data_IF_947916169601
#
_entry.id   IF_947916169601
#
_cell.length_a   1.000
_cell.length_b   1.000
_cell.length_c   1.000
_cell.angle_alpha   90.00
_cell.angle_beta   90.00
_cell.angle_gamma   90.00
#
_symmetry.space_group_name_H-M   'P 1'
#
loop_
_entity.id
_entity.type
_entity.pdbx_description
1 polymer ?
#
# COMPACT_ATOMS: atom_id res chain seq x y z
N UNK A 1 7.27 1.84 -16.47
CA UNK A 1 7.16 3.88 -15.92
C UNK A 1 5.32 4.27 -15.86
N UNK A 2 4.82 3.70 -17.36
CA UNK A 2 3.46 4.07 -17.26
C UNK A 2 2.54 2.92 -16.43
N UNK A 3 2.73 1.40 -16.56
CA UNK A 3 1.85 0.67 -15.74
C UNK A 3 1.87 0.61 -14.43
N UNK A 4 3.34 1.48 -13.74
CA UNK A 4 3.44 1.65 -12.41
C UNK A 4 3.02 2.86 -11.97
N UNK A 5 3.33 3.80 -12.57
CA UNK A 5 1.92 4.96 -11.91
C UNK A 5 0.66 4.87 -12.42
N UNK A 6 -0.09 3.98 -13.31
CA UNK A 6 -1.05 3.91 -13.79
C UNK A 6 -1.48 3.38 -12.03
N UNK A 7 -0.73 1.83 -11.56
CA UNK A 7 -1.20 1.61 -10.44
C UNK A 7 -1.44 2.99 -9.10
N UNK A 8 -0.43 3.56 -9.18
CA UNK A 8 -0.17 4.18 -8.06
C UNK A 8 -1.22 5.40 -7.80
N UNK A 9 -1.91 5.77 -9.35
CA UNK A 9 -2.73 6.51 -8.91
C UNK A 9 -4.24 5.54 -8.89
N UNK A 10 -4.56 4.29 -9.19
CA UNK A 10 -5.48 3.44 -8.34
C UNK A 10 -5.45 3.48 -7.45
N UNK A 11 -3.95 2.92 -6.66
CA UNK A 11 -4.17 2.80 -5.48
C UNK A 11 -4.19 3.96 -4.64
N UNK A 12 -3.78 4.87 -4.55
CA UNK A 12 -4.42 6.49 -4.31
C UNK A 12 -5.70 6.99 -3.91
N UNK A 13 -6.23 6.33 -5.26
CA UNK A 13 -7.38 6.41 -5.49
C UNK A 13 -8.69 6.02 -4.34
N UNK A 14 -8.34 4.66 -4.33
CA UNK A 14 -8.77 3.52 -3.98
C UNK A 14 -8.40 3.90 -1.95
N UNK A 15 -7.10 4.90 -1.49
CA UNK A 15 -6.88 5.41 -0.25
C UNK A 15 -7.46 6.40 0.29
N UNK A 16 -7.72 6.98 -0.30
CA UNK A 16 -8.72 8.05 -0.22
C UNK A 16 -10.05 8.14 -0.09
N UNK A 17 -10.54 7.57 -0.99
CA UNK A 17 -11.98 6.74 -0.89
C UNK A 17 -12.32 5.55 0.16
N UNK A 18 -11.31 4.93 0.26
CA UNK A 18 -11.40 4.71 1.80
C UNK A 18 -11.37 5.02 3.45
N UNK A 19 -10.13 6.44 3.42
CA UNK A 19 -10.76 7.49 3.92
C UNK A 19 -11.33 7.95 4.21
N UNK A 20 -12.16 8.80 3.29
CA UNK A 20 -13.68 9.33 3.23
C UNK A 20 -14.68 8.08 3.98
N UNK A 21 -15.12 6.92 3.34
CA UNK A 21 -15.69 5.57 3.61
C UNK A 21 -15.66 6.08 5.43
N UNK A 22 -14.31 6.00 6.07
CA UNK A 22 -14.26 5.47 7.48
C UNK A 22 -14.74 6.89 8.09
N UNK A 23 -14.55 7.91 7.52
CA UNK A 23 -15.08 9.11 8.19
C UNK A 23 -16.68 9.21 7.92
N UNK A 24 -17.28 8.74 7.17
CA UNK A 24 -18.60 8.87 6.63
C UNK A 24 -19.08 7.56 8.03
N UNK A 25 -18.66 6.55 8.34
CA UNK A 25 -19.28 5.59 9.29
C UNK A 25 -18.97 6.39 10.36
N UNK A 26 -18.21 7.85 11.29
CA UNK A 26 -18.15 8.44 12.47
C UNK A 26 -17.68 7.52 13.30
N UNK A 27 -16.43 6.04 12.90
CA UNK A 27 -15.69 5.72 13.94
C UNK A 27 -14.42 6.31 14.01
N UNK A 28 -13.89 7.53 13.60
CA UNK A 28 -13.04 8.33 13.33
C UNK A 28 -13.13 9.67 13.87
N UNK A 29 -13.02 10.69 15.03
CA UNK A 29 -13.81 11.69 14.94
C UNK A 29 -13.18 12.93 13.53
N UNK A 30 -11.89 12.51 13.05
CA UNK A 30 -11.44 13.21 11.80
C UNK A 30 -10.14 12.51 11.56
N UNK A 31 -9.80 12.73 10.14
CA UNK A 31 -8.79 11.94 10.21
C UNK A 31 -7.76 13.17 9.01
N UNK A 32 -7.04 13.88 9.99
CA UNK A 32 -6.52 14.81 9.57
C UNK A 32 -5.31 15.11 8.11
N UNK A 33 -4.35 13.59 8.72
CA UNK A 33 -3.39 13.38 7.87
C UNK A 33 -3.39 12.66 6.60
N UNK A 34 -2.60 13.24 5.62
CA UNK A 34 -2.39 12.63 4.30
C UNK A 34 -2.32 11.03 4.48
N UNK A 35 -2.99 10.23 3.48
CA UNK A 35 -2.93 8.90 3.64
C UNK A 35 -1.42 8.27 3.16
N UNK A 36 -0.75 7.31 3.64
CA UNK A 36 0.64 7.35 3.23
C UNK A 36 0.71 6.19 2.28
N UNK A 37 1.24 6.53 0.88
CA UNK A 37 1.63 5.93 -0.18
C UNK A 37 2.93 5.25 0.02
N UNK A 38 3.42 4.16 -0.01
CA UNK A 38 4.82 3.41 -0.38
C UNK A 38 4.71 3.39 -1.62
N UNK A 39 5.84 3.23 -2.49
CA UNK A 39 6.53 3.27 -3.85
C UNK A 39 7.59 2.96 -3.81
N UNK A 40 8.02 1.66 -4.88
CA UNK A 40 9.45 1.57 -4.93
C UNK A 40 10.26 2.20 -6.68
N UNK A 41 9.24 2.68 -7.62
CA UNK A 41 9.55 3.98 -8.26
C UNK A 41 10.10 5.32 -8.63
N UNK A 42 11.35 5.55 -8.04
CA UNK A 42 11.69 6.71 -8.28
C UNK A 42 10.95 8.02 -8.84
N UNK A 43 10.47 7.50 -10.65
CA UNK A 43 10.09 8.00 -11.87
C UNK A 43 8.91 8.68 -11.52
N UNK A 44 8.09 7.57 -11.05
CA UNK A 44 6.36 7.60 -10.38
C UNK A 44 6.46 8.52 -9.55
N UNK A 45 7.31 8.97 -7.97
CA UNK A 45 7.05 9.56 -7.33
C UNK A 45 7.89 10.78 -7.80
N UNK A 46 8.74 11.09 -8.21
CA UNK A 46 8.69 12.30 -9.58
C UNK A 46 7.84 12.91 -10.20
N UNK A 47 7.44 11.94 -10.97
CA UNK A 47 6.23 13.01 -12.02
C UNK A 47 5.11 12.84 -11.25
N UNK A 48 4.66 12.68 -10.00
CA UNK A 48 3.50 12.71 -9.46
C UNK A 48 4.05 14.37 -8.70
N UNK A 49 5.41 14.57 -8.45
CA UNK A 49 5.29 15.63 -7.68
C UNK A 49 5.43 17.10 -8.93
N UNK A 50 6.13 16.89 -10.39
CA UNK A 50 6.41 17.60 -11.35
C UNK A 50 6.09 16.53 -12.60
N UNK A 51 5.50 17.98 -12.98
CA UNK A 51 5.12 17.74 -14.70
C UNK A 51 6.31 17.60 -15.50
N UNK A 52 6.75 16.12 -15.99
CA UNK A 52 7.41 16.42 -16.82
C UNK A 52 6.79 15.86 -18.45
N UNK A 53 6.94 16.91 -19.50
CA UNK A 53 6.31 16.92 -20.38
C UNK A 53 6.64 15.33 -21.64
N UNK A 54 5.74 14.79 -22.02
CA UNK A 54 6.01 13.45 -22.47
C UNK A 54 4.25 13.32 -23.47
N UNK A 55 4.65 12.76 -24.62
CA UNK A 55 3.80 12.59 -25.52
C UNK A 55 3.10 11.27 -25.12
N UNK A 56 1.59 11.41 -24.43
CA UNK A 56 0.38 10.42 -23.81
C UNK A 56 -0.79 10.61 -24.38
N UNK A 57 -1.47 9.84 -24.74
CA UNK A 57 -2.88 9.41 -24.89
C UNK A 57 -3.23 10.07 -23.33
N UNK A 58 -4.66 10.55 -24.10
CA UNK A 58 -5.46 11.25 -22.96
C UNK A 58 -5.97 10.74 -22.09
N UNK A 59 -5.85 9.54 -21.78
CA UNK A 59 -6.22 8.73 -21.15
C UNK A 59 -5.82 8.14 -19.78
N UNK A 60 -3.98 8.56 -20.07
CA UNK A 60 -3.09 8.34 -19.48
C UNK A 60 -2.70 9.69 -18.92
N UNK A 61 -2.97 10.89 -19.42
CA UNK A 61 -2.46 11.95 -18.64
C UNK A 61 -4.28 12.49 -18.10
N UNK A 62 -5.13 12.22 -17.88
CA UNK A 62 -5.91 12.08 -16.94
C UNK A 62 -5.66 11.79 -15.41
N UNK A 63 -5.14 10.02 -15.50
CA UNK A 63 -4.98 9.77 -14.37
C UNK A 63 -3.30 9.96 -13.59
N UNK A 64 -2.68 11.07 -14.58
CA UNK A 64 -1.28 11.56 -14.19
C UNK A 64 -1.95 13.19 -13.53
N UNK A 65 -2.73 13.67 -13.91
CA UNK A 65 -3.15 15.12 -13.26
C UNK A 65 -4.21 14.51 -11.76
N UNK A 66 -4.92 13.34 -11.96
CA UNK A 66 -5.83 12.96 -11.06
C UNK A 66 -4.42 12.72 -9.76
N UNK A 67 -3.82 11.80 -10.23
CA UNK A 67 -3.02 11.59 -8.57
C UNK A 67 -1.43 12.77 -8.23
N UNK A 68 -1.50 14.05 -8.86
CA UNK A 68 -0.85 14.54 -8.81
C UNK A 68 -1.62 15.90 -7.99
N UNK A 69 -2.97 15.81 -8.61
CA UNK A 69 -3.91 16.82 -7.58
C UNK A 69 -3.89 16.27 -6.11
N UNK A 70 -4.20 14.84 -6.23
CA UNK A 70 -4.50 14.73 -4.21
C UNK A 70 -3.26 14.55 -3.45
N UNK A 71 -2.27 14.73 -4.17
CA UNK A 71 -0.57 14.89 -3.61
C UNK A 71 -0.49 16.41 -3.01
N UNK A 72 -0.83 17.49 -4.25
CA UNK A 72 -0.88 18.53 -4.36
C UNK A 72 -1.73 19.33 -3.02
N UNK A 73 -3.36 18.70 -2.70
CA UNK A 73 -4.19 18.66 -1.70
C UNK A 73 -3.51 18.27 -0.29
N UNK A 74 -3.07 17.08 -0.69
CA UNK A 74 -2.34 16.53 0.84
C UNK A 74 -2.88 15.27 1.11
N UNK A 75 -4.20 15.01 0.28
CA UNK A 75 -4.67 14.08 0.31
C UNK A 75 -3.77 12.47 0.76
N UNK A 76 -2.99 12.26 0.02
CA UNK A 76 -1.94 11.60 -0.17
C UNK A 76 -0.66 11.94 -0.13
N UNK A 77 0.27 11.08 0.89
CA UNK A 77 1.95 11.20 0.82
C UNK A 77 2.58 10.20 0.03
N UNK A 78 3.43 10.57 -1.03
CA UNK A 78 4.26 9.50 -1.38
C UNK A 78 5.63 9.13 -1.12
N UNK A 79 5.79 8.20 0.05
CA UNK A 79 6.66 8.14 0.10
C UNK A 79 8.10 6.84 -0.73
N UNK A 80 9.12 6.50 -0.43
CA UNK A 80 9.32 6.11 -1.18
C UNK A 80 10.08 5.18 -0.09
N UNK A 81 9.76 3.29 -0.82
CA UNK A 81 9.99 2.26 -0.16
C UNK A 81 11.16 1.30 -1.04
N UNK A 82 11.78 0.99 0.03
CA UNK A 82 13.18 -0.38 -0.91
C UNK A 82 12.49 -1.10 -1.74
N UNK A 83 12.50 -1.81 -2.95
CA UNK A 83 11.96 -3.16 -2.82
C UNK A 83 12.07 -4.36 -2.59
N UNK A 84 12.84 -4.74 -1.74
CA UNK A 84 12.93 -5.23 -1.12
C UNK A 84 12.26 -5.30 0.26
N UNK A 85 11.82 -4.21 0.43
CA UNK A 85 10.53 -3.45 1.85
C UNK A 85 8.98 -3.47 1.36
N UNK A 86 9.23 -3.40 -0.07
CA UNK A 86 7.67 -3.27 -0.51
C UNK A 86 7.05 -4.78 -0.89
N UNK A 87 6.20 -4.62 0.13
CA UNK A 87 5.19 -6.03 -0.04
C UNK A 87 4.57 -6.14 -1.13
N UNK A 88 4.27 -5.19 -1.90
CA UNK A 88 3.17 -5.44 -2.99
C UNK A 88 4.21 -5.96 -4.55
N UNK A 89 5.11 -6.21 -4.22
CA UNK A 89 6.35 -6.60 -5.28
C UNK A 89 5.94 -8.19 -5.74
N UNK A 90 5.47 -8.83 -4.81
CA UNK A 90 4.77 -10.25 -5.09
C UNK A 90 4.13 -10.29 -6.08
N UNK A 91 2.96 -8.97 -5.80
CA UNK A 91 1.67 -9.53 -6.26
C UNK A 91 1.73 -8.32 -7.81
N UNK A 92 2.75 -7.97 -8.17
CA UNK A 92 3.17 -7.13 -9.63
C UNK A 92 4.58 -7.73 -10.17
N UNK A 93 5.07 -8.25 -9.61
CA UNK A 93 6.35 -8.55 -10.39
C UNK A 93 6.85 -10.17 -10.20
N UNK A 94 7.20 -10.93 -11.29
CA UNK A 94 7.79 -12.14 -11.24
C UNK A 94 8.86 -12.30 -10.34
N UNK A 95 9.30 -13.33 -9.39
CA UNK A 95 10.61 -13.41 -8.67
C UNK A 95 10.92 -14.38 -8.00
N UNK A 96 12.33 -14.66 -7.62
CA UNK A 96 12.46 -16.06 -7.02
C UNK A 96 11.49 -16.26 -6.02
N UNK A 97 11.47 -17.28 -5.54
CA UNK A 97 10.60 -18.31 -4.56
C UNK A 97 11.12 -17.96 -3.22
N UNK A 98 12.76 -17.74 -3.03
CA UNK A 98 13.04 -16.83 -1.68
C UNK A 98 12.87 -15.77 -1.66
N UNK A 99 12.87 -14.67 -2.48
CA UNK A 99 12.71 -13.36 -2.50
C UNK A 99 11.03 -13.45 -2.45
N UNK A 100 10.30 -14.09 -2.23
CA UNK A 100 8.53 -14.15 -2.59
C UNK A 100 8.44 -14.88 -0.82
N UNK A 101 9.11 -15.43 -0.42
CA UNK A 101 8.66 -16.17 0.86
C UNK A 101 8.82 -15.30 1.74
N UNK A 102 10.40 -14.45 1.54
CA UNK A 102 10.41 -12.92 2.58
C UNK A 102 9.81 -12.38 2.73
N UNK A 103 8.95 -11.84 1.61
CA UNK A 103 8.29 -11.36 1.26
C UNK A 103 6.53 -11.74 1.46
N UNK A 104 5.95 -12.82 2.03
CA UNK A 104 4.96 -13.14 2.40
C UNK A 104 5.36 -13.41 4.22
N UNK A 105 6.73 -13.86 4.55
CA UNK A 105 6.53 -13.43 6.06
C UNK A 105 6.15 -11.90 6.84
N UNK A 106 6.93 -11.36 5.81
CA UNK A 106 6.51 -9.57 6.18
C UNK A 106 5.35 -9.25 6.30
N UNK A 107 4.16 -9.80 5.57
CA UNK A 107 2.91 -9.44 5.02
C UNK A 107 2.30 -10.19 6.41
N UNK A 108 3.32 -11.17 7.22
CA UNK A 108 2.33 -11.66 8.42
C UNK A 108 1.94 -13.13 7.87
N UNK A 109 2.17 -13.82 6.69
CA UNK A 109 1.51 -14.86 6.05
C UNK A 109 2.19 -15.73 6.38
N UNK A 110 1.39 -16.83 7.47
CA UNK A 110 1.96 -18.05 8.28
C UNK A 110 1.59 -19.09 7.18
N UNK A 111 1.88 -20.48 7.62
CA UNK A 111 1.50 -21.91 6.86
C UNK A 111 0.50 -21.80 7.75
N UNK A 112 -0.40 -22.72 7.64
CA UNK A 112 -1.59 -23.34 8.37
C UNK A 112 -1.38 -24.21 9.37
N UNK A 113 -0.48 -24.70 9.18
CA UNK A 113 0.05 -25.68 10.36
C UNK A 113 0.72 -25.10 11.71
N UNK A 114 1.23 -23.77 11.56
CA UNK A 114 1.78 -22.60 11.80
C UNK A 114 0.54 -22.21 13.22
N UNK A 115 -0.47 -21.91 12.68
CA UNK A 115 -1.86 -21.25 13.09
C UNK A 115 -2.33 -22.64 14.04
N UNK A 116 -2.21 -23.49 14.12
CA UNK A 116 -2.19 -24.54 15.26
C UNK A 116 -1.61 -24.30 16.35
N UNK A 117 -0.24 -24.12 15.89
CA UNK A 117 0.47 -24.03 17.09
C UNK A 117 0.53 -23.16 18.34
N UNK A 118 0.28 -21.49 17.59
CA UNK A 118 -0.32 -20.24 18.10
C UNK A 118 -1.45 -19.99 18.82
N UNK A 119 -2.37 -21.17 18.13
CA UNK A 119 -3.63 -21.14 19.22
C UNK A 119 -3.21 -22.41 20.16
N UNK A 120 -2.92 -23.24 20.41
CA UNK A 120 -2.65 -23.89 21.42
C UNK A 120 -1.32 -23.32 22.31
N UNK A 121 -0.75 -22.50 22.02
CA UNK A 121 -0.26 -21.88 23.70
C UNK A 121 -1.07 -20.67 23.49
N UNK A 122 -1.69 -19.63 23.12
CA UNK A 122 -2.74 -18.83 23.59
C UNK A 122 -3.86 -19.38 24.72
N UNK A 123 -4.06 -20.64 24.03
CA UNK A 123 -4.97 -21.03 25.22
C UNK A 123 -4.70 -21.87 26.64
N UNK A 124 -3.60 -22.37 26.31
CA UNK A 124 -2.29 -22.79 27.67
C UNK A 124 -2.26 -21.00 28.27
N UNK A 125 -1.84 -20.40 27.86
CA UNK A 125 -1.72 -19.17 28.81
C UNK A 125 -3.03 -18.59 29.25
N UNK A 126 -4.18 -18.52 28.78
CA UNK A 126 -5.30 -18.35 29.53
C UNK A 126 -5.81 -19.45 30.65
N UNK A 127 -5.52 -20.47 30.29
CA UNK A 127 -5.56 -21.41 31.42
C UNK A 127 -4.87 -21.56 32.80
N UNK A 128 -3.86 -20.63 32.68
CA UNK A 128 -2.92 -20.27 33.61
C UNK A 128 -3.12 -19.15 34.44
N UNK A 129 -4.04 -18.27 33.64
CA UNK A 129 -4.19 -16.89 34.32
C UNK A 129 -5.68 -16.89 35.09
N UNK A 130 -6.19 -18.02 34.58
CA UNK A 130 -7.95 -18.49 34.95
C UNK A 130 -7.70 -19.50 36.53
N UNK A 131 -6.49 -19.51 37.45
CA UNK A 131 -6.24 -20.12 38.55
C UNK A 131 -5.59 -19.45 39.75
#
# INVERSE_FOLDING_TARGET
>A
MEAEYIAASEAANEAVWMKKYIQELGVVPSIAEPVVNFYDNNGAIAQAKESRSHHRSKRILRRYHLLREMVTRGDVRMVRVNSIENTTDPLTKSMSQIAHTQHLDKMGLRSMSDWVYVKWEIVKIGDLEAN
#
